data_IF_294955175564
#
_entry.id   IF_294955175564
#
_cell.length_a   1.000
_cell.length_b   1.000
_cell.length_c   1.000
_cell.angle_alpha   90.00
_cell.angle_beta   90.00
_cell.angle_gamma   90.00
#
_symmetry.space_group_name_H-M   'P 1'
#
loop_
_entity.id
_entity.type
_entity.pdbx_description
1 polymer ?
#
# COMPACT_ATOMS: atom_id res chain seq x y z
N UNK A 1 4.43 12.77 9.56
CA UNK A 1 5.15 12.78 8.60
C UNK A 1 4.96 13.63 7.41
N UNK A 2 4.01 13.63 6.27
CA UNK A 2 3.15 15.07 5.50
C UNK A 2 3.41 16.69 5.86
N UNK A 3 3.22 16.64 7.29
CA UNK A 3 3.07 18.32 7.67
C UNK A 3 4.37 18.16 8.07
N UNK A 4 5.48 17.64 8.17
CA UNK A 4 6.83 17.79 8.26
C UNK A 4 7.34 18.10 7.14
N UNK A 5 6.79 17.26 6.34
CA UNK A 5 7.55 17.47 4.31
C UNK A 5 6.81 18.54 4.36
N UNK A 6 5.68 19.58 4.64
CA UNK A 6 5.42 20.19 3.72
C UNK A 6 5.77 21.50 4.86
N UNK A 7 6.18 21.78 6.30
CA UNK A 7 6.89 22.51 7.22
C UNK A 7 8.23 22.71 6.07
N UNK A 8 9.37 21.39 5.85
CA UNK A 8 10.52 21.40 5.15
C UNK A 8 10.47 22.18 3.73
N UNK A 9 9.60 22.04 3.24
CA UNK A 9 9.57 22.81 1.83
C UNK A 9 9.27 24.19 2.59
N UNK A 10 8.60 24.40 3.30
CA UNK A 10 8.29 25.88 3.32
C UNK A 10 9.27 26.63 3.83
N UNK A 11 9.63 26.14 4.83
CA UNK A 11 11.27 26.73 5.61
C UNK A 11 12.28 26.54 4.45
N UNK A 12 12.19 25.86 3.52
CA UNK A 12 13.51 25.95 2.22
C UNK A 12 13.28 27.13 1.72
N UNK A 13 12.09 27.54 0.96
CA UNK A 13 11.23 28.59 0.37
C UNK A 13 11.43 29.48 1.10
N UNK A 14 11.21 29.68 1.82
CA UNK A 14 11.35 31.03 2.75
C UNK A 14 12.86 31.37 3.18
N UNK A 15 13.90 30.07 2.84
CA UNK A 15 15.21 31.21 2.49
C UNK A 15 15.77 31.37 1.13
N UNK A 16 14.77 30.83 0.33
CA UNK A 16 15.25 31.29 -0.65
C UNK A 16 16.29 30.30 -1.42
N UNK A 17 15.81 28.52 -0.75
CA UNK A 17 16.80 27.89 -1.04
C UNK A 17 16.05 26.84 -2.49
N UNK A 18 14.74 27.24 -2.60
CA UNK A 18 14.01 26.28 -3.09
C UNK A 18 13.02 27.26 -4.14
N UNK A 19 12.86 26.92 -4.83
CA UNK A 19 11.57 27.68 -5.81
C UNK A 19 10.42 26.72 -5.84
N UNK A 20 10.44 25.24 -6.11
CA UNK A 20 9.62 23.90 -6.43
C UNK A 20 10.00 22.79 -5.96
N UNK A 21 8.97 22.10 -5.78
CA UNK A 21 8.90 20.70 -5.20
C UNK A 21 8.55 19.83 -5.49
N UNK A 22 9.04 18.49 -6.04
CA UNK A 22 8.48 17.22 -7.12
C UNK A 22 7.99 16.64 -5.26
N UNK A 23 6.48 16.17 -5.71
CA UNK A 23 6.10 15.30 -4.62
C UNK A 23 5.56 13.63 -5.35
N UNK A 24 6.30 12.51 -5.16
CA UNK A 24 6.14 11.46 -5.80
C UNK A 24 5.23 11.05 -4.52
N UNK A 25 4.16 9.68 -4.70
CA UNK A 25 3.48 9.18 -4.17
C UNK A 25 2.87 8.16 -4.72
N UNK A 26 2.37 7.18 -4.15
CA UNK A 26 1.50 6.20 -4.46
C UNK A 26 0.23 6.96 -5.13
N UNK A 27 -0.35 6.24 -6.45
CA UNK A 27 -1.74 7.05 -6.85
C UNK A 27 -2.88 7.13 -6.39
N UNK A 28 -2.85 6.38 -5.62
CA UNK A 28 -4.10 6.71 -4.43
C UNK A 28 -4.21 7.79 -2.89
N UNK A 29 -2.70 8.11 -3.53
CA UNK A 29 -2.32 9.16 -2.02
C UNK A 29 -2.21 10.33 -2.95
N UNK A 30 -2.28 10.65 -4.18
CA UNK A 30 -1.83 11.84 -4.32
C UNK A 30 -3.11 12.73 -4.76
N UNK A 31 -4.02 12.60 -5.04
CA UNK A 31 -5.03 13.45 -4.64
C UNK A 31 -5.33 13.97 -3.23
N UNK A 32 -4.75 13.40 -2.26
CA UNK A 32 -5.05 13.76 -1.14
C UNK A 32 -3.94 14.32 -0.66
N UNK A 33 -2.85 14.48 -1.13
CA UNK A 33 -1.63 15.59 -1.38
C UNK A 33 -1.91 16.89 -1.43
N UNK A 34 -3.23 16.74 -3.00
CA UNK A 34 -3.47 17.95 -3.43
C UNK A 34 -4.39 18.77 -2.94
N UNK A 35 -5.18 18.01 -2.56
CA UNK A 35 -7.06 18.40 -2.28
C UNK A 35 -6.80 18.55 -0.55
N UNK A 36 -5.99 18.03 0.43
CA UNK A 36 -6.34 18.05 1.43
C UNK A 36 -5.01 18.88 1.87
N UNK A 37 -3.98 17.67 2.19
CA UNK A 37 -2.56 17.95 2.98
C UNK A 37 -1.77 19.46 2.56
N UNK A 38 -1.81 19.77 1.36
CA UNK A 38 -0.93 20.80 1.01
C UNK A 38 -2.29 21.87 1.25
N UNK A 39 -3.28 22.03 1.35
CA UNK A 39 -4.25 23.51 1.61
C UNK A 39 -4.37 23.39 3.11
N UNK A 40 -4.26 22.40 4.06
CA UNK A 40 -4.19 22.40 5.60
C UNK A 40 -3.04 22.83 5.56
N UNK A 41 -2.01 22.39 5.17
CA UNK A 41 -0.64 22.36 5.89
C UNK A 41 0.60 23.64 5.12
N UNK A 42 0.23 24.11 4.14
CA UNK A 42 1.25 25.18 3.82
C UNK A 42 0.49 26.42 4.34
N UNK A 43 1.96 27.43 4.56
CA UNK A 43 1.99 28.31 5.23
C UNK A 43 0.91 29.34 4.57
N UNK A 44 -0.04 30.24 5.09
CA UNK A 44 -0.66 31.13 4.52
C UNK A 44 0.03 32.37 3.56
N UNK A 45 0.89 32.55 3.73
CA UNK A 45 2.00 33.87 3.46
C UNK A 45 2.90 33.42 2.12
N UNK A 46 2.85 31.89 2.00
CA UNK A 46 3.25 31.05 0.57
C UNK A 46 2.42 31.19 -0.57
N UNK A 47 2.36 31.93 -1.03
CA UNK A 47 1.47 32.02 -2.53
C UNK A 47 2.09 31.11 -3.68
N UNK A 48 1.64 29.54 -3.99
CA UNK A 48 1.89 28.50 -4.63
C UNK A 48 0.94 28.08 -5.67
N UNK A 49 2.02 27.21 -6.57
CA UNK A 49 1.30 26.84 -7.91
C UNK A 49 1.17 25.53 -7.78
N UNK A 50 0.64 24.40 -7.35
CA UNK A 50 -0.07 23.24 -7.29
C UNK A 50 -0.45 22.68 -8.47
N UNK A 51 0.14 21.65 -9.07
CA UNK A 51 -0.82 20.69 -9.95
C UNK A 51 -0.44 19.33 -9.69
N UNK A 52 -1.23 18.54 -9.92
CA UNK A 52 -1.50 17.09 -9.86
C UNK A 52 -1.14 16.67 -11.23
N UNK A 53 -0.08 15.92 -11.71
CA UNK A 53 0.07 15.30 -12.97
C UNK A 53 -1.01 14.46 -13.04
N UNK A 54 -1.15 14.10 -14.48
CA UNK A 54 -2.28 12.86 -14.97
C UNK A 54 -1.67 12.31 -16.70
N UNK A 55 -1.99 11.28 -16.59
CA UNK A 55 -1.20 10.40 -17.31
C UNK A 55 -1.50 10.85 -19.00
N UNK A 56 -3.14 10.60 -19.03
CA UNK A 56 -3.86 11.59 -20.10
C UNK A 56 -4.22 12.84 -19.96
N UNK A 57 -3.05 13.63 -20.49
CA UNK A 57 -3.35 15.01 -20.62
C UNK A 57 -4.14 15.77 -21.98
N UNK A 58 -5.34 16.51 -21.30
CA UNK A 58 -6.29 16.93 -22.42
C UNK A 58 -5.63 18.74 -22.48
N UNK A 59 -6.31 19.16 -22.99
CA UNK A 59 -5.96 20.84 -23.60
C UNK A 59 -6.06 21.40 -21.81
N UNK A 60 -7.09 21.04 -21.28
CA UNK A 60 -7.32 21.88 -19.75
C UNK A 60 -5.94 21.62 -18.88
N UNK A 61 -5.87 20.82 -18.85
CA UNK A 61 -4.72 20.03 -17.76
C UNK A 61 -3.17 20.41 -18.37
N UNK A 62 -3.18 20.46 -20.04
CA UNK A 62 -2.17 21.05 -19.94
C UNK A 62 -1.59 22.60 -20.33
N UNK A 63 -2.73 23.09 -19.91
CA UNK A 63 -2.43 24.74 -19.57
C UNK A 63 -1.87 25.00 -18.29
N UNK A 64 -2.57 23.89 -17.12
CA UNK A 64 -2.46 23.69 -15.69
C UNK A 64 -1.04 23.57 -15.89
N UNK A 65 -0.37 22.21 -16.57
CA UNK A 65 0.69 21.82 -16.24
C UNK A 65 2.10 23.04 -17.07
N UNK A 66 1.74 23.79 -17.75
CA UNK A 66 2.18 24.87 -18.12
C UNK A 66 2.53 26.04 -16.93
N UNK A 67 1.02 26.20 -16.49
CA UNK A 67 1.72 27.14 -15.25
C UNK A 67 2.78 27.03 -14.61
N UNK A 68 3.38 25.77 -14.17
CA UNK A 68 4.40 25.48 -13.42
C UNK A 68 5.69 25.88 -13.82
N UNK A 69 5.68 26.82 -15.18
CA UNK A 69 7.08 26.49 -16.13
C UNK A 69 6.55 28.26 -15.91
N UNK A 70 5.89 29.49 -15.21
CA UNK A 70 5.80 30.59 -15.52
C UNK A 70 6.81 30.84 -14.49
N UNK A 71 7.42 32.30 -14.97
CA UNK A 71 8.21 33.08 -14.18
C UNK A 71 7.44 33.76 -13.37
N UNK A 72 7.84 34.13 -11.98
CA UNK A 72 7.16 34.46 -10.70
C UNK A 72 7.88 34.17 -9.60
N UNK A 73 7.16 34.43 -8.51
CA UNK A 73 7.86 33.97 -6.90
C UNK A 73 6.73 32.91 -6.05
N UNK A 74 6.13 32.69 -6.86
CA UNK A 74 5.60 31.58 -6.70
C UNK A 74 6.49 30.29 -5.92
N UNK A 75 5.95 29.48 -5.12
CA UNK A 75 5.89 28.00 -4.64
C UNK A 75 5.77 27.00 -5.85
N UNK A 76 6.47 26.70 -7.36
CA UNK A 76 5.95 25.56 -7.65
C UNK A 76 6.09 24.22 -7.24
N UNK A 77 5.12 23.85 -7.23
CA UNK A 77 4.83 22.18 -6.62
C UNK A 77 3.86 21.06 -7.60
N UNK A 78 4.94 20.41 -7.55
CA UNK A 78 4.35 18.81 -9.05
C UNK A 78 3.84 17.79 -7.85
N UNK A 79 3.06 17.67 -8.24
CA UNK A 79 2.58 15.96 -7.38
C UNK A 79 2.56 14.78 -8.76
N UNK A 80 3.35 13.77 -8.79
CA UNK A 80 3.26 12.85 -9.36
C UNK A 80 3.10 11.45 -8.78
N UNK A 81 2.54 10.27 -9.41
CA UNK A 81 2.29 8.98 -8.55
C UNK A 81 3.60 8.40 -9.11
N UNK A 82 4.10 7.44 -8.48
CA UNK A 82 4.95 6.33 -8.38
C UNK A 82 5.10 6.11 -9.61
N UNK A 83 3.85 5.51 -10.36
CA UNK A 83 4.24 4.71 -11.22
C UNK A 83 4.49 5.67 -12.72
N UNK A 84 4.17 7.00 -12.61
CA UNK A 84 4.25 7.85 -14.01
C UNK A 84 5.91 7.80 -14.31
N UNK A 85 6.74 7.20 -13.27
CA UNK A 85 8.35 7.04 -14.03
C UNK A 85 8.72 5.82 -14.17
N UNK A 86 7.62 4.62 -14.37
CA UNK A 86 7.43 3.97 -15.19
C UNK A 86 7.85 3.98 -16.89
N UNK A 87 6.93 5.63 -16.92
CA UNK A 87 6.46 5.74 -18.86
C UNK A 87 7.59 6.80 -19.03
N UNK A 88 7.39 7.12 -20.42
CA UNK A 88 8.33 7.81 -21.23
C UNK A 88 8.21 9.26 -20.41
N UNK A 89 6.94 10.00 -20.71
CA UNK A 89 6.41 10.71 -20.51
C UNK A 89 5.93 11.53 -19.10
N UNK A 90 5.88 10.76 -18.15
CA UNK A 90 6.11 10.97 -16.57
C UNK A 90 7.27 11.56 -16.57
N UNK A 91 8.69 10.34 -16.98
CA UNK A 91 10.08 10.75 -16.63
C UNK A 91 10.57 12.15 -17.31
N UNK A 92 9.53 12.26 -18.64
CA UNK A 92 10.46 13.59 -19.77
C UNK A 92 9.82 14.60 -18.51
N UNK A 93 8.51 14.71 -18.00
CA UNK A 93 8.00 15.46 -17.35
C UNK A 93 8.71 16.28 -16.32
N UNK A 94 8.84 14.98 -15.29
CA UNK A 94 9.84 15.36 -14.24
C UNK A 94 11.09 16.13 -13.78
N UNK A 95 11.38 15.30 -15.24
CA UNK A 95 13.43 15.73 -15.20
C UNK A 95 13.07 17.10 -15.83
N UNK A 96 11.78 17.55 -16.52
CA UNK A 96 12.11 19.13 -17.25
C UNK A 96 11.50 20.13 -16.18
N UNK A 97 10.52 19.79 -14.94
CA UNK A 97 10.47 20.66 -14.04
C UNK A 97 11.58 20.54 -12.77
N UNK A 98 12.39 19.12 -12.86
CA UNK A 98 13.47 19.62 -11.57
C UNK A 98 14.26 20.43 -12.31
N UNK A 99 14.48 20.27 -13.72
CA UNK A 99 16.38 21.45 -14.27
C UNK A 99 15.51 22.47 -14.51
N UNK A 100 14.21 22.80 -14.53
CA UNK A 100 13.71 24.63 -14.45
C UNK A 100 13.62 25.05 -13.32
N UNK A 101 13.72 24.67 -11.60
CA UNK A 101 13.50 25.04 -10.50
C UNK A 101 14.85 24.25 -9.50
N UNK A 102 14.70 25.19 -8.53
CA UNK A 102 15.71 25.01 -7.58
C UNK A 102 14.97 24.46 -6.48
N UNK A 103 14.61 22.58 -6.77
CA UNK A 103 13.73 22.34 -6.36
C UNK A 103 13.96 21.07 -5.45
N UNK A 104 12.94 20.53 -4.51
CA UNK A 104 13.04 19.34 -3.19
C UNK A 104 12.24 18.28 -4.31
N UNK A 105 13.23 17.06 -4.04
CA UNK A 105 12.36 15.83 -4.69
C UNK A 105 11.81 15.19 -3.16
N UNK A 106 10.93 14.55 -2.99
CA UNK A 106 10.15 13.89 -1.92
C UNK A 106 9.45 12.44 -2.13
N UNK A 107 9.99 11.33 -1.67
CA UNK A 107 9.21 10.07 -2.33
C UNK A 107 7.89 9.58 -0.67
N UNK A 108 6.96 9.97 -1.08
CA UNK A 108 5.81 9.34 -0.28
C UNK A 108 5.54 7.71 -0.12
N UNK A 109 5.63 7.17 0.92
CA UNK A 109 5.58 5.58 0.93
C UNK A 109 6.56 5.36 -0.13
N UNK A 110 7.87 5.49 0.80
CA UNK A 110 9.19 4.70 -0.20
C UNK A 110 10.04 3.59 -0.13
N UNK A 111 8.59 2.80 0.23
CA UNK A 111 9.35 1.32 -0.05
C UNK A 111 8.41 0.97 -1.67
N UNK A 112 7.97 1.97 -2.06
CA UNK A 112 7.69 2.13 -3.79
C UNK A 112 8.50 1.94 -4.28
N UNK A 113 9.57 2.33 -3.94
CA UNK A 113 11.15 1.98 -4.65
C UNK A 113 12.30 1.39 -4.19
N UNK A 114 11.55 0.17 -3.22
CA UNK A 114 12.81 -0.58 -2.51
C UNK A 114 13.54 -1.38 -3.53
N UNK A 115 12.93 -1.70 -4.64
CA UNK A 115 13.00 -2.58 -5.52
C UNK A 115 14.56 -2.21 -6.60
N UNK A 116 15.94 -2.45 -6.93
CA UNK A 116 16.24 -1.71 -7.51
C UNK A 116 16.41 -1.89 -8.91
N UNK A 117 15.65 -3.45 -9.36
CA UNK A 117 15.21 -3.63 -10.98
C UNK A 117 14.56 -3.00 -11.59
N UNK A 118 13.48 -2.32 -10.60
CA UNK A 118 12.46 -1.55 -11.28
C UNK A 118 12.64 -0.24 -11.66
N UNK A 119 11.77 -0.09 -13.13
CA UNK A 119 12.02 0.32 -14.24
C UNK A 119 11.77 1.87 -13.29
N UNK A 120 10.63 2.07 -12.96
CA UNK A 120 10.66 3.57 -11.34
C UNK A 120 11.84 3.82 -10.48
N UNK A 121 12.26 2.69 -10.18
CA UNK A 121 13.28 2.98 -9.10
C UNK A 121 14.40 3.64 -9.96
N UNK A 122 15.09 2.60 -11.09
CA UNK A 122 15.90 3.73 -11.47
C UNK A 122 15.52 4.67 -12.33
N UNK A 123 14.57 4.94 -12.65
CA UNK A 123 14.29 6.40 -13.25
C UNK A 123 14.11 7.19 -12.28
N UNK A 124 13.55 7.11 -10.80
CA UNK A 124 13.55 8.29 -9.71
C UNK A 124 15.28 8.07 -8.83
N UNK A 125 16.19 7.08 -9.23
CA UNK A 125 17.63 7.56 -9.32
C UNK A 125 18.48 8.27 -9.85
N UNK A 126 17.86 8.06 -11.06
CA UNK A 126 18.68 8.83 -12.25
C UNK A 126 18.03 10.25 -12.08
N UNK A 127 17.21 10.77 -11.59
CA UNK A 127 16.93 12.16 -11.46
C UNK A 127 17.40 13.03 -10.36
N UNK A 128 17.80 12.14 -9.49
CA UNK A 128 18.45 12.12 -7.89
C UNK A 128 19.29 13.63 -7.86
N UNK A 129 20.10 13.68 -9.09
CA UNK A 129 21.27 14.80 -9.57
C UNK A 129 20.19 16.16 -9.66
N UNK A 130 19.24 15.97 -10.55
CA UNK A 130 18.29 17.16 -10.27
C UNK A 130 17.51 17.50 -9.79
N UNK A 131 17.08 17.64 -8.36
CA UNK A 131 17.15 18.11 -7.29
C UNK A 131 18.04 18.35 -6.10
N UNK A 132 18.11 19.36 -5.67
CA UNK A 132 19.06 20.00 -4.72
C UNK A 132 18.98 19.12 -3.32
N UNK A 133 17.61 18.72 -2.74
CA UNK A 133 17.32 18.57 -1.39
C UNK A 133 16.39 17.04 -1.84
N UNK A 134 16.75 16.11 -0.97
CA UNK A 134 15.43 14.52 -1.91
C UNK A 134 15.11 14.33 -0.15
N UNK A 135 14.01 14.06 -0.04
CA UNK A 135 13.01 13.19 1.25
C UNK A 135 12.87 11.88 0.75
N UNK A 136 12.29 11.06 1.39
CA UNK A 136 11.63 10.03 2.07
C UNK A 136 10.99 10.12 3.15
N UNK A 137 9.94 9.19 2.74
CA UNK A 137 8.44 9.34 4.44
C UNK A 137 8.29 7.81 3.79
N UNK A 138 7.92 7.20 5.12
CA UNK A 138 7.74 5.61 5.09
C UNK A 138 6.96 5.45 6.53
N UNK A 139 6.30 4.62 6.40
CA UNK A 139 5.03 4.08 8.09
C UNK A 139 6.89 3.04 8.37
N UNK A 140 6.89 2.22 7.45
CA UNK A 140 8.23 0.90 7.38
C UNK A 140 9.01 0.69 6.04
N UNK A 141 10.54 1.41 6.87
CA UNK A 141 11.45 1.14 5.61
C UNK A 141 11.56 -0.09 5.40
N UNK A 142 11.38 -1.08 5.64
CA UNK A 142 11.96 -2.22 6.14
C UNK A 142 10.31 -3.73 5.38
N UNK A 143 10.01 -3.87 4.95
CA UNK A 143 8.78 -4.75 4.43
C UNK A 143 9.05 -6.23 4.70
N UNK A 144 10.22 -6.69 3.29
CA UNK A 144 10.62 -7.90 3.65
C UNK A 144 11.50 -8.31 3.96
N UNK A 145 12.94 -7.48 4.10
CA UNK A 145 13.99 -7.68 4.37
C UNK A 145 14.94 -6.33 4.21
N UNK A 146 16.30 -6.45 4.98
CA UNK A 146 16.87 -5.42 5.27
C UNK A 146 17.62 -4.57 3.65
N UNK A 147 17.48 -5.77 2.66
CA UNK A 147 18.12 -5.29 1.33
C UNK A 147 16.76 -3.93 0.69
N UNK A 148 15.56 -3.85 1.49
CA UNK A 148 14.97 -3.18 1.27
C UNK A 148 14.89 -1.26 1.39
N UNK A 149 16.10 -1.37 1.83
CA UNK A 149 16.93 -0.05 2.22
C UNK A 149 17.59 0.78 1.71
N UNK A 150 18.31 -0.51 0.51
CA UNK A 150 19.51 -0.44 -0.61
C UNK A 150 18.35 1.18 -1.28
N UNK A 151 17.98 1.03 -2.11
CA UNK A 151 17.15 1.97 -3.23
C UNK A 151 17.27 3.22 -2.72
N UNK A 152 16.33 2.95 -1.66
CA UNK A 152 15.42 4.51 -0.72
C UNK A 152 16.89 5.22 -0.56
N UNK A 153 17.85 4.68 0.41
CA UNK A 153 19.00 5.41 0.78
C UNK A 153 19.34 5.72 -0.68
N UNK A 154 20.10 5.05 -1.73
CA UNK A 154 20.67 5.53 -2.66
C UNK A 154 19.89 6.75 -3.46
N UNK A 155 18.75 6.54 -3.50
CA UNK A 155 17.99 7.68 -4.16
C UNK A 155 18.21 8.97 -2.96
N UNK A 156 18.67 8.83 -1.54
CA UNK A 156 18.82 10.28 -0.75
C UNK A 156 20.23 11.12 -1.12
N UNK A 157 21.00 9.57 -1.34
CA UNK A 157 22.53 9.44 -1.29
C UNK A 157 22.95 8.76 -1.41
N UNK A 158 24.22 8.38 -2.60
CA UNK A 158 24.99 6.84 -2.14
C UNK A 158 25.71 6.66 -1.70
N UNK A 159 26.46 7.79 -1.23
CA UNK A 159 26.98 7.77 -0.02
C UNK A 159 27.09 7.36 1.46
N UNK A 160 25.55 7.89 1.80
CA UNK A 160 24.86 6.94 3.32
C UNK A 160 25.31 5.91 3.25
N UNK A 161 25.12 4.88 2.69
CA UNK A 161 25.72 3.53 2.93
C UNK A 161 26.80 3.23 2.86
N UNK A 162 27.95 3.79 1.98
CA UNK A 162 28.89 3.08 1.60
C UNK A 162 29.25 2.09 0.62
N UNK A 163 28.28 1.69 -0.20
CA UNK A 163 28.31 0.88 -1.02
C UNK A 163 28.00 1.30 -2.15
N UNK A 164 29.00 0.80 -3.45
CA UNK A 164 28.94 1.38 -4.74
C UNK A 164 27.93 0.36 -5.59
N UNK A 165 26.75 -0.62 -5.28
CA UNK A 165 26.02 -1.20 -5.99
C UNK A 165 25.08 -2.01 -4.95
N UNK A 166 23.83 -2.45 -5.19
CA UNK A 166 23.53 -3.41 -5.10
C UNK A 166 23.94 -4.79 -4.37
N UNK A 167 24.74 -4.95 -5.17
CA UNK A 167 25.40 -6.82 -5.23
C UNK A 167 26.44 -6.32 -3.52
N UNK A 168 27.05 -5.58 -3.90
CA UNK A 168 27.96 -4.76 -2.62
C UNK A 168 27.76 -4.85 -1.29
N UNK A 169 26.23 -3.96 -1.59
CA UNK A 169 25.48 -3.67 -0.30
C UNK A 169 24.78 -5.39 0.16
N UNK A 170 24.03 -6.21 -0.71
CA UNK A 170 23.37 -7.52 -0.16
C UNK A 170 24.64 -8.23 0.08
N UNK A 171 25.78 -8.66 -0.45
CA UNK A 171 26.92 -9.16 0.03
C UNK A 171 27.33 -9.22 1.32
N UNK A 172 27.19 -7.59 2.06
CA UNK A 172 27.81 -7.22 3.23
C UNK A 172 26.62 -7.56 4.34
N UNK A 173 24.92 -7.56 3.97
CA UNK A 173 24.33 -8.07 5.03
C UNK A 173 23.18 -8.42 4.85
N UNK A 174 23.51 -9.53 3.57
CA UNK A 174 22.62 -10.98 3.28
C UNK A 174 23.77 -12.20 3.37
N UNK A 175 23.05 -13.24 4.12
CA UNK A 175 23.76 -14.51 4.23
C UNK A 175 23.41 -15.72 2.65
N UNK A 176 24.08 -15.87 1.87
CA UNK A 176 23.73 -16.29 0.51
C UNK A 176 24.06 -17.54 0.82
N UNK A 177 22.74 -18.78 0.46
CA UNK A 177 23.10 -20.18 -0.24
C UNK A 177 23.07 -20.53 -1.25
N UNK A 178 23.73 -21.39 -1.63
CA UNK A 178 23.02 -21.62 -3.61
C UNK A 178 22.29 -22.62 -2.96
N UNK A 179 20.97 -23.01 -4.41
CA UNK A 179 20.63 -23.43 -3.93
C UNK A 179 20.56 -24.31 -5.72
N UNK A 180 20.10 -25.38 -5.68
CA UNK A 180 20.42 -26.43 -7.11
C UNK A 180 19.03 -26.76 -7.39
N UNK A 181 18.00 -25.68 -8.33
CA UNK A 181 16.68 -25.52 -8.66
C UNK A 181 16.46 -25.75 -10.29
N UNK A 182 16.00 -26.61 -11.10
CA UNK A 182 15.55 -27.42 -12.20
C UNK A 182 17.09 -27.31 -12.76
N UNK A 183 17.98 -27.80 -12.29
CA UNK A 183 19.19 -27.75 -12.89
C UNK A 183 20.04 -26.64 -13.01
N UNK A 184 19.62 -25.42 -12.32
CA UNK A 184 20.35 -24.07 -12.18
C UNK A 184 20.96 -23.96 -10.76
N UNK A 185 21.90 -23.68 -10.75
CA UNK A 185 22.99 -23.16 -9.60
C UNK A 185 22.50 -21.47 -9.20
N UNK A 186 21.37 -21.47 -7.86
CA UNK A 186 20.78 -20.14 -7.95
C UNK A 186 21.20 -19.80 -6.35
N UNK A 187 21.29 -18.58 -6.59
CA UNK A 187 21.58 -17.88 -4.73
C UNK A 187 20.44 -17.19 -4.09
N UNK A 188 20.48 -18.12 -3.09
CA UNK A 188 18.93 -17.65 -2.03
C UNK A 188 20.00 -16.67 -1.14
N UNK A 189 18.70 -15.69 -0.99
CA UNK A 189 18.93 -15.04 1.05
C UNK A 189 18.49 -16.11 1.47
N UNK A 190 19.62 -16.57 2.39
CA UNK A 190 19.21 -17.66 4.08
C UNK A 190 19.17 -16.84 5.35
N UNK A 191 19.53 -16.05 5.19
CA UNK A 191 19.54 -14.97 6.77
C UNK A 191 20.18 -13.87 6.28
N UNK A 192 20.33 -12.51 7.26
CA UNK A 192 20.76 -11.70 7.07
C UNK A 192 22.12 -11.29 8.58
N UNK A 193 23.19 -10.63 8.44
CA UNK A 193 24.42 -10.03 9.28
C UNK A 193 24.28 -9.02 9.27
N UNK A 194 25.66 -8.29 10.27
CA UNK A 194 25.64 -6.82 10.00
C UNK A 194 24.81 -5.79 10.49
N UNK A 195 23.96 -6.13 10.89
CA UNK A 195 22.30 -5.82 10.85
C UNK A 195 22.60 -4.16 12.48
N UNK A 196 23.66 -4.53 13.37
CA UNK A 196 23.88 -2.91 14.11
C UNK A 196 24.51 -2.39 13.16
N UNK A 197 25.54 -2.71 12.36
CA UNK A 197 26.43 -1.60 11.52
C UNK A 197 25.40 -1.29 10.48
N UNK A 198 24.61 -1.64 9.71
CA UNK A 198 23.76 -0.78 8.80
C UNK A 198 22.13 0.10 9.98
N UNK A 199 22.32 -0.61 11.35
CA UNK A 199 21.07 0.30 11.74
C UNK A 199 21.81 1.82 12.43
N UNK A 200 23.67 1.72 12.76
CA UNK A 200 24.34 3.00 12.66
C UNK A 200 24.49 3.75 11.84
N UNK A 201 24.87 3.19 10.36
CA UNK A 201 24.79 4.05 9.28
C UNK A 201 23.25 4.75 8.96
N UNK A 202 22.19 4.40 9.18
CA UNK A 202 20.92 5.10 9.48
C UNK A 202 20.83 6.23 10.06
N UNK A 203 21.18 6.15 11.40
CA UNK A 203 21.11 6.89 12.37
C UNK A 203 21.28 8.45 12.03
N UNK A 204 22.34 8.81 11.41
CA UNK A 204 22.71 9.90 11.15
C UNK A 204 21.75 11.18 10.14
N UNK A 205 20.93 10.01 9.54
CA UNK A 205 20.20 10.78 8.10
C UNK A 205 18.82 10.50 8.59
N UNK A 206 18.12 9.69 9.55
CA UNK A 206 17.13 9.08 9.06
C UNK A 206 16.40 9.53 10.88
N UNK A 207 15.04 9.96 10.78
CA UNK A 207 14.86 10.00 12.40
C UNK A 207 13.21 9.54 12.33
N UNK A 208 12.84 8.31 13.42
CA UNK A 208 12.08 7.27 13.50
C UNK A 208 11.14 7.98 14.92
N UNK A 209 9.89 7.75 14.81
CA UNK A 209 9.36 8.28 15.49
C UNK A 209 7.66 7.02 15.44
N UNK A 210 7.67 6.08 16.73
CA UNK A 210 6.86 5.35 16.95
C UNK A 210 5.11 5.67 17.41
N UNK A 211 4.17 5.93 16.97
CA UNK A 211 2.87 6.26 17.30
C UNK A 211 2.75 6.10 19.13
N UNK A 212 3.10 5.03 19.72
CA UNK A 212 3.00 4.73 21.14
C UNK A 212 4.12 5.81 21.67
N UNK A 213 5.06 6.53 21.34
CA UNK A 213 5.64 7.35 21.52
C UNK A 213 5.34 8.55 21.72
N UNK A 214 3.78 9.00 20.55
CA UNK A 214 3.47 10.14 21.09
C UNK A 214 2.13 10.22 20.25
N UNK A 215 1.54 9.57 20.71
CA UNK A 215 0.02 9.36 20.03
C UNK A 215 -0.63 8.55 21.83
N UNK A 216 -1.79 9.06 22.28
CA UNK A 216 -2.47 8.52 23.30
C UNK A 216 -3.66 7.85 22.07
N UNK A 217 -3.57 6.71 21.75
CA UNK A 217 -4.57 6.16 21.41
C UNK A 217 -5.06 5.03 22.09
N UNK A 218 -6.17 4.80 21.97
CA UNK A 218 -6.73 3.64 22.26
C UNK A 218 -6.35 2.34 22.22
N UNK A 219 -6.47 1.18 23.18
CA UNK A 219 -6.03 -0.22 22.26
C UNK A 219 -6.74 -0.58 21.61
N UNK A 220 -5.77 -1.64 20.84
CA UNK A 220 -6.26 -2.66 19.70
C UNK A 220 -6.29 -3.82 20.55
N UNK A 221 -7.18 -4.57 19.83
CA UNK A 221 -8.35 -5.62 20.21
C UNK A 221 -8.21 -6.52 18.94
N UNK A 222 -7.70 -8.31 19.10
CA UNK A 222 -7.64 -8.89 18.03
C UNK A 222 -8.37 -9.79 18.43
N UNK A 223 -9.30 -10.56 17.69
CA UNK A 223 -10.40 -11.47 17.47
C UNK A 223 -9.90 -12.58 16.84
N UNK A 224 -10.43 -13.66 16.24
CA UNK A 224 -10.41 -14.83 15.50
C UNK A 224 -11.87 -15.57 15.47
N UNK A 225 -12.22 -15.87 14.60
CA UNK A 225 -13.74 -16.32 14.26
C UNK A 225 -13.36 -17.40 12.58
N UNK A 226 -13.24 -19.04 13.78
CA UNK A 226 -12.55 -19.65 12.84
C UNK A 226 -14.06 -20.70 12.60
N UNK A 227 -13.68 -20.83 11.11
CA UNK A 227 -15.18 -21.72 10.71
C UNK A 227 -14.58 -23.00 9.98
N UNK A 228 -15.62 -23.91 9.25
CA UNK A 228 -15.10 -24.51 8.15
C UNK A 228 -15.45 -24.79 7.08
N UNK A 229 -14.95 -25.57 5.95
CA UNK A 229 -15.20 -25.41 4.91
C UNK A 229 -16.54 -26.68 4.74
N UNK A 230 -17.66 -25.85 3.97
CA UNK A 230 -18.81 -26.56 3.31
C UNK A 230 -18.27 -28.22 2.79
N UNK A 231 -19.26 -29.41 2.48
CA UNK A 231 -18.69 -30.52 2.23
C UNK A 231 -18.32 -30.22 0.63
N UNK A 232 -18.86 -29.40 0.24
CA UNK A 232 -18.84 -29.15 -1.46
C UNK A 232 -17.21 -28.13 -1.44
N UNK A 233 -16.97 -27.44 -0.55
CA UNK A 233 -16.07 -26.69 -0.56
C UNK A 233 -14.56 -27.22 -0.40
N UNK A 234 -15.01 -28.44 0.61
CA UNK A 234 -13.74 -29.65 0.90
C UNK A 234 -12.97 -30.43 -0.17
N UNK A 235 -14.68 -30.77 -1.00
CA UNK A 235 -14.59 -31.31 -2.22
C UNK A 235 -13.63 -30.67 -3.15
N UNK A 236 -13.63 -29.18 -3.43
CA UNK A 236 -12.97 -28.93 -4.63
C UNK A 236 -11.66 -28.55 -3.92
N UNK A 237 -11.54 -28.30 -2.78
CA UNK A 237 -10.26 -27.78 -1.70
C UNK A 237 -8.94 -28.57 -1.85
N UNK A 238 -9.81 -30.10 -1.41
CA UNK A 238 -8.45 -31.35 -0.96
C UNK A 238 -8.14 -31.94 -2.74
N UNK A 239 -8.94 -31.42 -3.70
CA UNK A 239 -8.88 -32.01 -5.50
C UNK A 239 -7.47 -31.27 -5.76
N UNK A 240 -7.80 -29.79 -5.59
CA UNK A 240 -6.89 -28.84 -6.01
C UNK A 240 -5.66 -28.99 -5.09
N UNK A 241 -5.68 -29.18 -3.93
CA UNK A 241 -4.37 -29.43 -3.21
C UNK A 241 -3.86 -30.60 -3.34
N UNK A 242 -4.70 -32.17 -3.86
CA UNK A 242 -3.82 -32.89 -4.13
C UNK A 242 -3.14 -32.58 -5.31
N UNK A 243 -3.97 -32.29 -6.80
CA UNK A 243 -3.08 -31.75 -8.04
C UNK A 243 -2.35 -30.34 -7.49
N UNK A 244 -1.92 -29.59 -6.76
CA UNK A 244 -0.94 -29.07 -6.15
C UNK A 244 0.01 -29.68 -6.03
N UNK A 245 -0.13 -31.01 -5.06
CA UNK A 245 1.43 -31.65 -4.57
C UNK A 245 1.59 -32.54 -5.33
N UNK A 246 0.67 -32.91 -6.59
CA UNK A 246 1.37 -33.51 -7.18
C UNK A 246 2.05 -32.61 -8.62
N UNK A 247 1.83 -31.79 -8.95
CA UNK A 247 2.80 -30.62 -9.69
C UNK A 247 3.74 -30.68 -8.63
N UNK A 248 3.97 -30.67 -7.31
CA UNK A 248 5.22 -30.31 -6.55
C UNK A 248 5.84 -31.25 -6.77
N UNK A 249 5.41 -32.87 -6.57
CA UNK A 249 6.15 -33.82 -6.53
C UNK A 249 7.04 -34.29 -8.45
N UNK A 250 5.97 -33.88 -9.21
CA UNK A 250 6.26 -34.11 -10.24
C UNK A 250 7.84 -32.88 -10.68
N UNK A 251 8.71 -33.29 -11.29
CA UNK A 251 9.87 -32.78 -11.75
C UNK A 251 9.78 -31.17 -12.49
N UNK A 252 8.96 -30.31 -12.53
CA UNK A 252 8.56 -29.03 -13.00
C UNK A 252 7.76 -28.21 -12.28
N UNK A 253 8.17 -27.78 -11.25
CA UNK A 253 7.20 -26.24 -10.49
C UNK A 253 8.05 -25.14 -10.79
N UNK A 254 7.28 -24.01 -11.40
CA UNK A 254 7.63 -23.05 -11.52
C UNK A 254 7.08 -22.15 -10.28
N UNK A 255 7.73 -21.58 -9.48
CA UNK A 255 7.83 -20.79 -8.35
C UNK A 255 6.27 -19.99 -9.16
N UNK A 256 5.73 -19.60 -10.20
CA UNK A 256 4.42 -19.07 -10.70
C UNK A 256 3.35 -19.86 -10.50
N UNK A 257 3.90 -21.38 -11.05
CA UNK A 257 2.82 -22.45 -10.79
C UNK A 257 2.40 -22.29 -8.95
N UNK A 258 2.94 -22.33 -8.18
CA UNK A 258 3.20 -22.77 -6.77
C UNK A 258 2.36 -21.65 -5.96
N UNK A 259 2.60 -20.37 -6.70
CA UNK A 259 1.92 -19.48 -6.48
C UNK A 259 0.40 -19.32 -6.52
N UNK A 260 0.36 -19.98 -7.93
CA UNK A 260 -1.50 -19.32 -8.84
C UNK A 260 -2.27 -20.47 -7.90
N UNK A 261 -1.23 -21.95 -7.37
CA UNK A 261 -2.02 -23.14 -6.67
C UNK A 261 -2.58 -22.67 -4.93
N UNK A 262 -1.87 -21.73 -4.67
CA UNK A 262 -1.98 -21.34 -3.34
C UNK A 262 -3.19 -20.18 -3.29
N UNK A 263 -2.77 -19.06 -4.63
CA UNK A 263 -4.41 -18.12 -4.68
C UNK A 263 -5.66 -19.03 -5.27
N UNK A 264 -5.61 -19.56 -5.79
CA UNK A 264 -6.59 -21.34 -6.08
C UNK A 264 -7.09 -21.87 -4.60
N UNK A 265 -6.44 -22.00 -4.17
CA UNK A 265 -6.76 -22.52 -2.85
C UNK A 265 -7.35 -21.61 -1.73
N UNK A 266 -6.47 -20.56 -1.78
CA UNK A 266 -7.54 -19.12 -1.25
C UNK A 266 -8.66 -18.92 -1.29
N UNK A 267 -9.23 -18.85 -2.31
CA UNK A 267 -10.17 -18.57 -3.26
C UNK A 267 -11.05 -19.23 -2.90
N UNK A 268 -10.69 -20.49 -3.19
CA UNK A 268 -11.93 -22.05 -2.63
C UNK A 268 -12.29 -21.63 -1.00
N UNK A 269 -11.47 -21.43 -0.22
CA UNK A 269 -11.60 -20.87 1.13
C UNK A 269 -12.67 -19.77 1.25
N UNK A 270 -12.50 -18.82 0.23
CA UNK A 270 -13.46 -17.98 0.24
C UNK A 270 -14.92 -17.83 -0.35
N UNK A 271 -14.68 -19.14 -0.68
CA UNK A 271 -15.88 -19.27 -1.53
C UNK A 271 -16.11 -19.22 -2.90
N UNK A 272 -14.96 -19.05 -3.83
CA UNK A 272 -14.89 -18.77 -5.24
C UNK A 272 -13.68 -19.20 -5.70
N UNK A 273 -13.63 -19.68 -6.84
CA UNK A 273 -12.83 -20.04 -7.94
C UNK A 273 -12.94 -19.57 -9.52
N UNK A 274 -11.71 -19.04 -10.26
CA UNK A 274 -11.33 -19.37 -11.46
C UNK A 274 -10.94 -20.16 -11.83
N UNK A 275 -11.52 -20.48 -12.45
CA UNK A 275 -11.84 -21.81 -14.21
C UNK A 275 -11.08 -21.56 -14.70
N UNK A 276 -10.01 -22.56 -15.91
CA UNK A 276 -9.54 -22.33 -16.98
C UNK A 276 -9.87 -22.21 -18.16
N UNK A 277 -10.59 -21.63 -17.85
CA UNK A 277 -11.65 -20.55 -19.11
C UNK A 277 -11.66 -19.30 -18.62
N UNK A 278 -11.35 -18.53 -17.30
CA UNK A 278 -11.49 -17.80 -17.19
C UNK A 278 -12.49 -17.16 -15.97
N UNK A 279 -13.80 -18.10 -16.31
CA UNK A 279 -14.71 -17.74 -15.50
C UNK A 279 -14.64 -18.04 -14.10
N UNK A 280 -15.87 -17.01 -13.21
CA UNK A 280 -15.78 -16.97 -11.91
C UNK A 280 -16.83 -17.78 -11.38
N UNK A 281 -16.45 -18.95 -10.33
CA UNK A 281 -17.77 -19.67 -9.70
C UNK A 281 -17.82 -19.44 -8.21
N UNK A 282 -19.13 -18.95 -7.86
CA UNK A 282 -19.08 -19.14 -6.40
C UNK A 282 -19.22 -20.20 -6.00
N UNK A 283 -18.78 -20.74 -4.79
CA UNK A 283 -18.99 -21.86 -3.99
C UNK A 283 -19.81 -21.73 -2.52
N UNK A 284 -21.16 -21.85 -2.40
CA UNK A 284 -21.62 -21.99 -0.85
C UNK A 284 -20.45 -21.72 0.15
N UNK A 285 -20.44 -21.15 1.04
CA UNK A 285 -19.20 -20.91 1.93
C UNK A 285 -19.99 -20.85 3.50
N UNK A 286 -19.27 -20.60 4.37
CA UNK A 286 -19.75 -20.58 5.51
C UNK A 286 -19.48 -18.99 6.37
N UNK A 287 -18.37 -18.86 5.62
CA UNK A 287 -17.76 -17.39 5.89
C UNK A 287 -18.68 -16.47 5.90
N UNK A 288 -19.16 -16.00 4.82
CA UNK A 288 -19.93 -15.01 4.48
C UNK A 288 -21.35 -14.81 5.54
N UNK A 289 -21.85 -16.04 6.04
CA UNK A 289 -23.05 -15.93 6.97
C UNK A 289 -22.28 -15.68 8.54
N UNK A 290 -20.60 -16.40 8.41
CA UNK A 290 -19.92 -15.90 9.60
C UNK A 290 -19.92 -14.71 9.79
N UNK A 291 -19.44 -14.06 9.14
CA UNK A 291 -19.18 -12.37 8.61
C UNK A 291 -20.93 -11.51 8.77
N UNK A 292 -21.80 -11.97 8.36
CA UNK A 292 -23.05 -11.50 8.85
C UNK A 292 -23.18 -11.77 10.19
N UNK A 293 -22.80 -12.60 10.67
CA UNK A 293 -23.14 -12.58 12.26
C UNK A 293 -22.34 -11.99 12.97
N UNK A 294 -20.91 -11.58 12.39
CA UNK A 294 -20.33 -10.51 13.26
C UNK A 294 -20.81 -9.01 13.15
N UNK A 295 -21.66 -8.43 11.68
CA UNK A 295 -21.62 -7.62 11.39
C UNK A 295 -23.22 -7.43 12.16
N UNK A 296 -23.41 -8.33 12.85
CA UNK A 296 -24.87 -8.01 13.89
C UNK A 296 -24.55 -7.73 14.97
N UNK A 297 -23.59 -8.03 15.55
CA UNK A 297 -22.64 -8.16 17.12
C UNK A 297 -21.92 -6.49 16.96
N UNK A 298 -21.81 -5.44 16.03
CA UNK A 298 -21.42 -4.60 15.97
C UNK A 298 -22.66 -3.59 16.06
N UNK A 299 -21.88 -2.67 17.02
CA UNK A 299 -22.32 -1.43 17.36
C UNK A 299 -21.76 -0.68 16.45
N UNK A 300 -22.16 0.41 15.53
CA UNK A 300 -21.74 1.54 14.63
C UNK A 300 -21.09 1.29 13.79
N UNK A 301 -19.87 1.32 13.29
CA UNK A 301 -19.32 1.13 11.93
C UNK A 301 -18.32 0.39 11.73
N UNK A 302 -18.28 -0.69 10.65
CA UNK A 302 -17.48 -1.47 10.46
C UNK A 302 -16.62 -1.45 9.22
N UNK A 303 -15.20 -1.72 8.93
CA UNK A 303 -14.82 -1.68 8.01
C UNK A 303 -14.79 -3.37 7.79
N UNK A 304 -14.84 -4.06 6.83
CA UNK A 304 -14.72 -5.19 5.69
C UNK A 304 -13.50 -5.49 5.30
N UNK A 305 -12.10 -5.96 5.48
CA UNK A 305 -11.49 -6.01 4.35
C UNK A 305 -11.82 -6.93 3.54
N UNK A 306 -11.26 -7.57 2.40
CA UNK A 306 -11.79 -8.71 1.27
C UNK A 306 -9.85 -8.46 0.16
N UNK A 307 -9.62 -9.93 0.58
CA UNK A 307 -8.42 -9.91 -0.26
C UNK A 307 -8.77 -9.62 -1.88
N UNK A 308 -9.67 -10.18 -2.19
CA UNK A 308 -9.80 -10.43 -3.44
C UNK A 308 -11.28 -9.29 -4.18
N UNK A 309 -11.19 -8.96 -5.30
CA UNK A 309 -12.13 -8.03 -5.84
C UNK A 309 -13.51 -8.46 -6.00
N UNK A 310 -13.52 -9.90 -6.22
CA UNK A 310 -15.04 -10.69 -6.27
C UNK A 310 -15.46 -10.86 -4.86
N UNK A 311 -14.49 -10.88 -3.25
CA UNK A 311 -15.05 -10.83 -2.13
C UNK A 311 -15.77 -9.57 -1.55
N UNK A 312 -15.20 -8.80 -2.48
CA UNK A 312 -15.67 -7.33 -2.20
C UNK A 312 -17.42 -7.30 -2.95
N UNK A 313 -17.31 -7.65 -3.91
CA UNK A 313 -18.56 -7.75 -5.02
C UNK A 313 -19.50 -8.48 -4.07
N UNK A 314 -18.95 -9.95 -3.25
CA UNK A 314 -20.24 -10.98 -2.71
C UNK A 314 -20.59 -10.25 -1.30
N UNK A 315 -19.95 -10.12 -0.97
CA UNK A 315 -19.98 -9.32 0.84
C UNK A 315 -20.61 -7.64 0.63
N UNK A 316 -20.46 -7.28 -0.38
CA UNK A 316 -21.37 -6.01 -0.52
C UNK A 316 -22.33 -6.18 -0.70
N UNK A 317 -22.92 -7.24 -1.63
CA UNK A 317 -24.21 -7.52 -1.88
C UNK A 317 -24.84 -8.44 -0.99
N UNK A 318 -24.39 -9.06 -0.44
CA UNK A 318 -24.66 -9.85 1.14
C UNK A 318 -25.39 -8.64 2.39
N UNK A 319 -24.23 -7.46 2.50
CA UNK A 319 -24.16 -6.72 3.29
C UNK A 319 -25.88 -5.49 3.12
N UNK A 320 -26.12 -5.51 1.56
CA UNK A 320 -27.06 -4.69 1.47
C UNK A 320 -28.51 -5.08 1.48
N UNK A 321 -28.41 -6.64 1.29
CA UNK A 321 -29.42 -7.86 1.29
C UNK A 321 -29.94 -7.69 2.58
N UNK A 322 -28.98 -8.08 3.65
CA UNK A 322 -29.32 -8.23 5.05
C UNK A 322 -29.38 -6.82 5.60
N UNK A 323 -28.66 -6.09 5.01
CA UNK A 323 -29.27 -4.67 6.24
C UNK A 323 -29.60 -4.02 5.90
N UNK A 324 -29.98 -3.55 4.56
CA UNK A 324 -30.56 -2.73 3.82
C UNK A 324 -30.16 -2.28 2.79
N UNK A 325 -30.37 -1.63 1.79
CA UNK A 325 -29.77 -0.62 0.85
C UNK A 325 -28.98 0.62 1.08
N UNK A 326 -28.14 1.10 0.93
CA UNK A 326 -27.55 1.87 1.41
C UNK A 326 -26.60 2.27 2.88
N UNK A 327 -27.05 0.84 3.77
CA UNK A 327 -26.26 0.36 4.63
C UNK A 327 -24.67 -0.01 4.29
N UNK A 328 -23.93 0.42 3.28
CA UNK A 328 -23.18 -0.11 3.43
C UNK A 328 -22.06 0.76 2.03
N UNK A 329 -21.01 0.83 1.88
CA UNK A 329 -20.02 1.54 0.51
C UNK A 329 -19.24 0.02 -0.12
N UNK A 330 -18.82 0.07 -0.87
CA UNK A 330 -17.51 -0.63 -1.67
C UNK A 330 -16.76 0.29 -2.21
N UNK A 331 -15.47 0.01 -1.75
CA UNK A 331 -13.72 0.60 -2.06
C UNK A 331 -13.06 -0.18 -2.81
N UNK A 332 -12.89 -0.11 -3.70
CA UNK A 332 -11.92 -1.01 -4.31
C UNK A 332 -11.21 -0.68 -5.89
N UNK A 333 -10.30 -1.52 -6.49
CA UNK A 333 -9.96 -1.35 -7.90
C UNK A 333 -10.75 -0.77 -8.75
N UNK A 334 -12.24 -1.84 -8.90
CA UNK A 334 -13.33 -1.67 -10.34
C UNK A 334 -13.78 -0.34 -9.55
N UNK A 335 -14.03 0.24 -8.89
CA UNK A 335 -14.67 1.72 -8.21
C UNK A 335 -13.90 3.15 -9.17
N UNK A 336 -14.73 3.81 -9.68
CA UNK A 336 -14.34 4.83 -10.25
C UNK A 336 -13.94 6.05 -9.17
N UNK A 337 -13.04 6.71 -9.71
CA UNK A 337 -12.29 7.85 -8.80
C UNK A 337 -13.70 8.53 -7.93
N UNK A 338 -14.28 9.06 -8.65
CA UNK A 338 -15.41 10.01 -7.74
C UNK A 338 -16.19 9.04 -7.24
N UNK A 339 -16.67 8.13 -7.65
CA UNK A 339 -17.64 7.15 -6.71
C UNK A 339 -16.78 6.63 -5.62
N UNK A 340 -15.57 6.88 -5.56
CA UNK A 340 -14.55 6.64 -3.93
C UNK A 340 -15.18 7.41 -3.10
N UNK A 341 -14.41 9.08 -3.67
CA UNK A 341 -14.80 10.06 -2.71
C UNK A 341 -16.39 9.72 -2.76
N UNK A 342 -17.27 9.89 -3.19
CA UNK A 342 -18.42 9.43 -2.91
C UNK A 342 -18.83 8.21 -1.44
N UNK A 343 -18.49 7.31 -2.00
CA UNK A 343 -18.66 6.40 -0.68
C UNK A 343 -17.55 6.71 0.50
N UNK A 344 -16.56 7.74 0.23
CA UNK A 344 -15.43 7.57 1.53
C UNK A 344 -16.52 8.73 2.75
N UNK A 345 -16.48 9.46 1.38
CA UNK A 345 -18.02 10.94 2.37
C UNK A 345 -19.13 10.37 2.84
N UNK A 346 -20.00 9.33 2.00
CA UNK A 346 -21.01 9.05 2.57
C UNK A 346 -20.62 7.66 3.91
N UNK A 347 -19.75 6.88 3.79
CA UNK A 347 -19.58 6.07 5.18
C UNK A 347 -18.93 7.24 6.65
N UNK A 348 -18.22 8.27 6.01
CA UNK A 348 -17.90 8.96 7.29
C UNK A 348 -19.47 9.79 7.78
N UNK A 349 -20.00 10.42 6.92
CA UNK A 349 -21.21 11.47 7.65
C UNK A 349 -22.61 10.87 7.57
N UNK A 350 -22.69 9.86 6.62
CA UNK A 350 -23.93 9.33 7.02
C UNK A 350 -24.61 8.17 7.87
N UNK A 351 -25.09 8.21 9.05
CA UNK A 351 -25.31 7.32 10.42
C UNK A 351 -25.49 6.03 9.39
N UNK A 352 -26.58 5.96 8.29
CA UNK A 352 -27.17 4.63 8.02
C UNK A 352 -26.24 3.73 7.18
N UNK A 353 -25.14 4.71 6.66
CA UNK A 353 -24.33 3.52 6.02
C UNK A 353 -23.10 2.94 7.08
N UNK A 354 -23.77 1.86 7.70
CA UNK A 354 -22.51 1.58 8.52
C UNK A 354 -21.38 0.81 7.95
N UNK A 355 -21.35 0.15 7.00
CA UNK A 355 -20.64 -0.70 6.70
C UNK A 355 -19.49 -0.38 5.00
N UNK A 356 -18.37 -0.40 5.51
CA UNK A 356 -17.37 0.08 4.34
C UNK A 356 -16.56 -0.92 3.55
N UNK A 357 -17.10 -1.47 2.74
CA UNK A 357 -15.94 -2.97 2.07
C UNK A 357 -15.09 -2.64 0.89
N UNK A 358 -14.04 -2.86 1.10
CA UNK A 358 -12.58 -2.34 0.55
C UNK A 358 -11.67 -3.30 0.34
N UNK A 359 -10.88 -3.05 -0.35
CA UNK A 359 -9.64 -4.08 -0.49
C UNK A 359 -8.98 -3.16 0.26
N UNK A 360 -7.53 -3.97 0.71
CA UNK A 360 -6.16 -3.19 1.92
C UNK A 360 -5.50 -2.52 0.38
N UNK A 361 -5.07 -3.33 -0.62
CA UNK A 361 -4.51 -2.68 -1.54
C UNK A 361 -4.96 -1.41 -2.13
N UNK A 362 -6.10 -0.75 -2.23
CA UNK A 362 -6.65 0.15 -2.85
C UNK A 362 -7.46 1.13 -0.92
N UNK A 363 -7.71 0.81 -0.04
CA UNK A 363 -8.53 1.47 0.72
C UNK A 363 -7.17 1.86 1.92
N UNK A 364 -5.84 0.79 2.11
CA UNK A 364 -4.75 1.20 2.43
C UNK A 364 -4.36 2.25 2.72
N UNK A 365 -4.29 3.09 1.70
CA UNK A 365 -3.14 4.46 1.33
C UNK A 365 -4.18 5.57 1.20
N UNK A 366 -4.08 6.23 2.32
CA UNK A 366 -4.15 8.01 2.12
C UNK A 366 -5.31 8.09 2.58
N UNK A 367 -6.52 7.05 3.22
CA UNK A 367 -7.62 7.58 3.80
C UNK A 367 -7.57 7.20 5.23
N UNK A 368 -8.84 8.23 6.19
CA UNK A 368 -8.92 7.94 7.11
C UNK A 368 -10.54 7.34 7.42
N UNK A 369 -10.60 6.23 8.55
CA UNK A 369 -11.93 5.89 8.64
C UNK A 369 -11.82 5.83 10.63
N UNK A 370 -11.68 6.81 11.26
CA UNK A 370 -11.82 6.72 12.32
C UNK A 370 -13.29 6.56 12.75
N UNK A 371 -14.08 6.55 12.02
CA UNK A 371 -15.72 6.55 12.66
C UNK A 371 -15.83 5.15 12.71
N UNK A 372 -15.25 4.26 12.18
CA UNK A 372 -15.10 2.79 12.81
C UNK A 372 -14.52 2.57 13.83
N UNK A 373 -15.30 1.86 14.50
CA UNK A 373 -14.02 0.80 15.90
C UNK A 373 -14.02 -0.59 15.52
N UNK A 374 -14.93 -0.98 14.91
CA UNK A 374 -14.25 -2.43 14.23
C UNK A 374 -13.96 -2.54 12.75
N UNK A 375 -13.13 -3.93 12.67
CA UNK A 375 -12.25 -4.00 11.51
C UNK A 375 -12.78 -5.40 11.33
N UNK A 376 -12.98 -6.22 10.33
CA UNK A 376 -13.29 -7.33 9.75
C UNK A 376 -12.77 -7.94 8.67
N UNK A 377 -11.45 -8.48 9.09
CA UNK A 377 -10.98 -9.20 7.99
C UNK A 377 -11.47 -10.41 7.51
N UNK A 378 -12.51 -10.35 6.31
CA UNK A 378 -12.91 -10.75 5.29
C UNK A 378 -11.67 -12.29 4.77
N UNK A 379 -11.12 -11.85 4.24
CA UNK A 379 -9.97 -12.41 3.77
C UNK A 379 -8.64 -11.89 3.78
N UNK A 380 -7.42 -12.44 4.01
CA UNK A 380 -6.52 -11.53 4.36
C UNK A 380 -4.94 -12.35 2.56
N UNK A 381 -4.33 -11.80 2.90
CA UNK A 381 -2.90 -11.73 2.01
C UNK A 381 -1.55 -11.74 2.67
N UNK A 382 -0.61 -12.23 2.08
CA UNK A 382 0.81 -12.69 2.79
C UNK A 382 1.43 -10.88 2.94
N UNK A 383 0.87 -9.97 2.67
CA UNK A 383 1.18 -8.79 3.13
C UNK A 383 1.48 -8.22 4.32
N UNK A 384 2.27 -8.29 5.18
CA UNK A 384 2.28 -7.28 6.37
C UNK A 384 2.03 -6.17 5.95
N UNK A 385 3.11 -5.76 5.43
CA UNK A 385 2.53 -4.27 5.16
C UNK A 385 1.38 -3.75 5.14
N UNK A 386 0.63 -4.01 3.85
CA UNK A 386 -0.53 -3.87 3.36
C UNK A 386 -1.43 -4.11 4.76
N UNK A 387 -1.70 -5.40 5.70
CA UNK A 387 -1.89 -5.24 6.75
C UNK A 387 -2.20 -4.14 8.12
N UNK A 388 -0.81 -4.18 8.14
CA UNK A 388 -0.12 -2.89 8.74
C UNK A 388 -1.48 -1.62 8.99
N UNK A 389 -1.14 -0.99 7.22
CA UNK A 389 -1.50 0.38 6.58
C UNK A 389 -3.50 0.06 6.88
N UNK A 390 -3.88 -1.09 6.47
CA UNK A 390 -4.76 -1.15 6.59
C UNK A 390 -5.58 -1.07 8.01
N UNK A 391 -5.03 -1.62 9.38
CA UNK A 391 -5.25 -1.12 10.55
C UNK A 391 -5.00 0.19 11.14
N UNK A 392 -3.97 0.96 10.36
CA UNK A 392 -4.13 2.03 10.77
C UNK A 392 -5.10 3.18 9.80
N UNK A 393 -6.05 2.73 9.25
CA UNK A 393 -7.18 3.48 8.71
C UNK A 393 -8.20 3.31 9.59
N UNK A 394 -8.37 2.73 10.75
CA UNK A 394 -9.52 2.86 11.73
C UNK A 394 -8.45 3.46 13.15
N UNK A 395 -7.20 2.80 13.28
CA UNK A 395 -6.65 3.43 14.61
C UNK A 395 -5.43 4.67 14.40
N UNK A 396 -5.85 5.66 14.21
CA UNK A 396 -5.42 6.63 13.93
C UNK A 396 -5.82 7.94 15.06
N UNK A 397 -4.71 9.12 14.49
CA UNK A 397 -5.08 10.25 15.40
C UNK A 397 -7.20 10.46 15.24
N UNK A 398 -7.70 11.05 16.07
CA UNK A 398 -8.93 11.53 15.82
C UNK A 398 -10.29 10.16 16.29
N UNK A 399 -9.40 8.49 16.55
CA UNK A 399 -10.42 7.84 17.08
C UNK A 399 -10.10 7.96 18.81
N UNK A 400 -11.50 7.55 19.05
CA UNK A 400 -11.93 7.44 20.72
C UNK A 400 -11.82 6.41 21.35
N UNK A 401 -12.50 5.00 20.70
CA UNK A 401 -12.58 4.06 21.19
C UNK A 401 -11.60 3.04 20.69
N UNK A 402 -11.29 2.17 21.46
CA UNK A 402 -10.68 0.69 21.06
C UNK A 402 -11.51 0.32 20.05
N UNK A 403 -10.25 -0.61 19.05
CA UNK A 403 -10.33 -0.84 17.60
C UNK A 403 -10.52 -2.34 17.84
N UNK A 404 -11.23 -2.99 17.37
CA UNK A 404 -11.35 -4.59 17.41
C UNK A 404 -11.13 -5.15 15.85
N UNK A 405 -10.16 -5.78 16.28
CA UNK A 405 -9.82 -6.85 14.60
C UNK A 405 -10.27 -7.81 15.04
N UNK A 406 -10.99 -8.14 13.91
CA UNK A 406 -11.55 -9.73 13.71
C UNK A 406 -11.52 -10.60 12.37
N UNK A 407 -10.46 -11.42 12.52
CA UNK A 407 -9.97 -12.35 11.23
C UNK A 407 -10.83 -13.72 11.34
N UNK A 408 -11.43 -13.75 10.41
CA UNK A 408 -12.40 -14.98 9.79
C UNK A 408 -10.97 -15.80 8.93
N UNK A 409 -11.09 -16.95 9.74
CA UNK A 409 -10.25 -17.75 9.16
C UNK A 409 -10.74 -19.57 9.16
N UNK A 410 -10.56 -20.02 7.62
CA UNK A 410 -11.31 -20.86 7.27
C UNK A 410 -10.03 -22.07 7.80
N UNK A 411 -10.42 -23.19 8.87
CA UNK A 411 -9.72 -24.14 9.98
C UNK A 411 -9.18 -24.86 8.87
N UNK A 412 -7.98 -26.07 8.89
CA UNK A 412 -7.09 -26.83 8.11
C UNK A 412 -7.27 -26.34 6.71
N UNK A 413 -7.03 -24.67 6.33
CA UNK A 413 -6.99 -24.03 5.16
C UNK A 413 -5.89 -23.57 5.20
N UNK A 414 -5.31 -22.95 3.73
CA UNK A 414 -3.86 -22.13 3.70
C UNK A 414 -4.07 -20.67 4.80
N UNK A 415 -5.10 -20.50 4.82
CA UNK A 415 -5.93 -19.54 5.71
C UNK A 415 -5.23 -19.32 7.40
N UNK A 416 -5.01 -20.08 7.78
CA UNK A 416 -4.46 -20.42 9.06
C UNK A 416 -2.93 -20.20 9.20
N UNK A 417 -2.00 -20.68 7.69
CA UNK A 417 -0.62 -20.14 7.58
C UNK A 417 -0.48 -18.46 7.07
N UNK A 418 -1.49 -17.83 6.42
CA UNK A 418 -1.46 -17.00 6.05
C UNK A 418 -1.52 -16.15 7.62
N UNK A 419 -2.37 -15.93 8.23
CA UNK A 419 -2.43 -15.35 9.71
C UNK A 419 -1.65 -15.42 10.52
N UNK A 420 -0.81 -16.80 10.53
CA UNK A 420 0.28 -17.07 11.27
C UNK A 420 1.69 -16.67 10.65
N UNK A 421 1.65 -15.70 9.26
CA UNK A 421 2.74 -14.81 8.72
C UNK A 421 2.55 -13.44 9.07
N UNK A 422 1.78 -13.06 9.52
CA UNK A 422 1.30 -11.52 9.57
C UNK A 422 1.37 -11.04 10.65
#
# INVERSE_FOLDING_TARGET
KTKVLIDNVAMLYDKGRIDGALIVAPKGVVSTWYKQELPAHLPDHIENVAVLWQANINKKQQEKLDTLFKTGHDLHILIMNVEAFSTEKGRIFAAKFLRSHKSLMAIDESTTIKNPKAKRTKAIESMRTLSLYRRILTGSPVTRNPLDLYSQCEFLDPYHLDHTSYYSFRTRYAVMRTANIAGRSIQLVSGFKNLGELSDKLKPFSYRVLKEDCLDLPGKIYMKREITLTPEQKKVYDEMKQTALATLNGKRVTTVNALTQLMRLQQIACGHFTADDGSIQNIKNNRIEELMDVLEEVEGKAIIWCHYQRDVENVFERVSKRFGPGSGVHYYGGTLPEERDKALKNFKENPDCRFFVGTPATGGYGITLTVANTVVYYSNGYDLEKRMQSEDRAHRIGQKKSVTYVDIITDDTVDTKIVKSL
#
